data_IF_980130248193
#
_entry.id   IF_980130248193
#
_cell.length_a   1.000
_cell.length_b   1.000
_cell.length_c   1.000
_cell.angle_alpha   90.00
_cell.angle_beta   90.00
_cell.angle_gamma   90.00
#
_symmetry.space_group_name_H-M   'P 1'
#
loop_
_entity.id
_entity.type
_entity.pdbx_description
1 polymer ?
#
# COMPACT_ATOMS: atom_id res chain seq x y z
N UNK A 1 3.86 9.91 -2.14
CA UNK A 1 2.96 10.94 -2.13
C UNK A 1 1.80 10.48 -0.82
N UNK A 2 1.61 11.72 -0.37
CA UNK A 2 0.56 11.55 1.14
C UNK A 2 -0.68 11.98 0.51
N UNK A 3 -1.80 11.52 0.58
CA UNK A 3 -3.04 12.04 0.19
C UNK A 3 -4.29 11.60 1.44
N UNK A 4 -5.45 12.72 1.54
CA UNK A 4 -6.30 12.49 2.43
C UNK A 4 -7.43 11.25 1.85
N UNK A 5 -7.23 10.10 3.18
CA UNK A 5 -8.47 9.35 2.97
C UNK A 5 -9.77 9.06 2.17
N UNK A 6 -10.14 10.44 2.46
CA UNK A 6 -11.96 10.71 2.74
C UNK A 6 -12.14 11.11 0.61
N UNK A 7 -10.97 11.78 -0.06
CA UNK A 7 -11.50 12.19 -1.30
C UNK A 7 -9.93 12.00 -1.71
N UNK A 8 -9.10 10.99 -1.77
CA UNK A 8 -7.97 11.15 -2.20
C UNK A 8 -6.71 12.38 -2.81
N UNK A 9 -7.40 12.92 -2.28
CA UNK A 9 -6.72 14.50 -2.86
C UNK A 9 -5.06 14.70 -2.11
N UNK A 10 -4.13 14.84 -3.03
CA UNK A 10 -2.97 15.13 -2.64
C UNK A 10 -2.62 15.92 -1.32
N UNK A 11 -2.09 15.96 -0.62
CA UNK A 11 -1.77 16.81 -0.11
C UNK A 11 -0.23 17.23 0.11
N UNK A 12 0.91 16.08 0.13
CA UNK A 12 2.14 16.72 -0.04
C UNK A 12 3.17 15.06 -0.86
N UNK A 13 3.74 16.10 -1.29
CA UNK A 13 4.73 15.09 -2.52
C UNK A 13 6.17 15.32 -2.53
N UNK A 14 7.06 14.07 -2.13
CA UNK A 14 8.17 14.01 -2.75
C UNK A 14 8.51 14.28 -4.09
N UNK A 15 9.07 15.44 -4.28
CA UNK A 15 9.25 15.24 -5.76
C UNK A 15 11.08 15.81 -6.05
N UNK A 16 11.73 15.39 -7.51
CA UNK A 16 12.72 15.80 -7.54
C UNK A 16 13.41 17.08 -7.22
N UNK A 17 14.59 16.64 -6.78
CA UNK A 17 15.35 18.30 -6.35
C UNK A 17 15.54 19.39 -7.94
N UNK A 18 16.12 18.10 -9.08
CA UNK A 18 16.06 18.99 -10.75
C UNK A 18 15.10 19.63 -11.21
N UNK A 19 13.81 19.38 -10.70
CA UNK A 19 12.31 20.17 -11.07
C UNK A 19 12.25 21.26 -10.42
N UNK A 20 13.16 21.57 -9.42
CA UNK A 20 12.71 23.23 -8.16
C UNK A 20 13.55 24.11 -9.03
N UNK A 21 12.92 25.59 -9.06
CA UNK A 21 13.42 26.75 -9.44
C UNK A 21 14.68 27.38 -8.79
N UNK A 22 16.17 27.47 -9.09
CA UNK A 22 17.31 27.96 -8.68
C UNK A 22 16.81 29.12 -7.79
N UNK A 23 15.75 29.91 -7.43
CA UNK A 23 15.78 30.80 -7.06
C UNK A 23 14.34 31.86 -6.50
N UNK A 24 14.02 32.45 -5.33
CA UNK A 24 13.46 32.92 -5.07
C UNK A 24 12.12 32.22 -4.84
N UNK A 25 11.17 31.27 -4.93
CA UNK A 25 9.97 30.86 -5.18
C UNK A 25 9.33 29.28 -4.17
N UNK A 26 10.96 29.36 -4.08
CA UNK A 26 10.77 28.16 -3.18
C UNK A 26 10.93 28.85 -1.63
N UNK A 27 10.54 28.22 -0.71
CA UNK A 27 10.02 28.05 0.59
C UNK A 27 10.83 27.10 1.34
N UNK A 28 11.05 26.85 2.23
CA UNK A 28 11.95 25.88 2.82
C UNK A 28 11.31 25.73 4.16
N UNK A 29 10.73 24.25 4.45
CA UNK A 29 10.72 23.44 5.41
C UNK A 29 11.56 23.11 6.47
N UNK A 30 11.26 22.81 7.67
CA UNK A 30 12.55 21.93 8.26
C UNK A 30 11.84 20.52 8.40
N UNK A 31 12.39 19.54 7.55
CA UNK A 31 11.81 18.00 7.66
C UNK A 31 12.43 16.70 8.12
N UNK A 32 12.67 16.29 9.09
CA UNK A 32 13.59 15.27 10.15
C UNK A 32 14.88 16.11 9.99
N UNK A 33 14.90 16.94 10.73
CA UNK A 33 16.17 17.98 11.03
C UNK A 33 16.93 18.64 9.88
N UNK A 34 16.19 18.76 8.80
CA UNK A 34 17.20 19.25 7.02
C UNK A 34 15.83 20.24 6.95
N UNK A 35 16.47 21.04 6.22
CA UNK A 35 15.75 22.76 5.51
C UNK A 35 15.59 21.82 4.21
N UNK A 36 14.30 21.49 3.66
CA UNK A 36 13.65 21.24 2.23
C UNK A 36 13.44 22.17 1.61
N UNK A 37 13.93 21.84 0.44
CA UNK A 37 12.72 23.61 -0.63
C UNK A 37 11.65 22.67 -0.87
N UNK A 38 10.28 23.86 -0.81
CA UNK A 38 9.05 23.40 -0.68
C UNK A 38 8.52 24.56 -2.15
N UNK A 39 7.37 23.69 -3.27
CA UNK A 39 6.94 24.29 -3.57
C UNK A 39 5.65 24.27 -3.77
N UNK A 40 4.48 24.85 -3.84
CA UNK A 40 2.91 24.60 -4.13
C UNK A 40 2.70 23.68 -5.72
N UNK A 41 2.54 22.94 -5.80
CA UNK A 41 2.12 22.29 -7.15
C UNK A 41 1.21 22.85 -8.05
N UNK A 42 1.62 23.44 -9.39
CA UNK A 42 0.76 24.66 -9.83
C UNK A 42 -0.27 24.55 -10.20
N UNK A 43 -1.02 22.93 -10.58
CA UNK A 43 -2.61 23.04 -10.83
C UNK A 43 -3.57 22.37 -9.60
N UNK A 44 -2.91 21.97 -8.67
CA UNK A 44 -3.36 21.18 -7.99
C UNK A 44 -3.35 21.86 -6.53
N UNK A 45 -2.02 22.87 -5.99
CA UNK A 45 -2.20 23.44 -4.68
C UNK A 45 -1.75 22.54 -3.57
N UNK A 46 -1.22 21.44 -4.01
CA UNK A 46 -0.70 20.36 -2.64
C UNK A 46 0.80 20.58 -2.70
N UNK A 47 1.39 20.31 -1.56
CA UNK A 47 3.29 21.11 -1.20
C UNK A 47 3.77 19.76 -2.03
N UNK A 48 5.02 20.27 -2.84
CA UNK A 48 5.95 19.32 -2.89
C UNK A 48 7.47 19.46 -2.31
N UNK A 49 7.92 18.88 -1.62
CA UNK A 49 9.50 19.06 -1.47
C UNK A 49 10.30 18.61 -2.11
N UNK A 50 11.15 18.71 -2.40
CA UNK A 50 12.55 18.84 -3.31
C UNK A 50 13.41 17.92 -2.34
N UNK A 51 13.81 16.77 -3.26
CA UNK A 51 14.48 15.92 -2.88
C UNK A 51 15.80 15.33 -4.19
N UNK A 52 16.55 15.23 -3.71
CA UNK A 52 17.85 14.25 -4.76
C UNK A 52 17.55 12.61 -4.63
N UNK A 53 16.67 12.39 -3.72
CA UNK A 53 16.60 11.00 -3.59
C UNK A 53 15.35 10.69 -2.85
N UNK A 54 14.27 10.60 -3.90
CA UNK A 54 12.77 10.74 -3.97
C UNK A 54 12.44 9.43 -2.87
N UNK A 55 13.38 8.34 -2.58
CA UNK A 55 12.94 7.32 -1.98
C UNK A 55 13.27 7.87 -0.36
N UNK A 56 14.20 8.83 0.05
CA UNK A 56 14.63 9.15 1.42
C UNK A 56 13.93 10.28 1.39
N UNK A 57 13.33 11.04 0.59
CA UNK A 57 12.32 12.01 0.98
C UNK A 57 10.95 11.74 1.02
N UNK A 58 10.54 10.17 0.50
CA UNK A 58 9.43 9.78 0.99
C UNK A 58 9.60 9.52 2.84
N UNK A 59 10.71 8.94 2.71
CA UNK A 59 10.97 8.36 4.03
C UNK A 59 10.67 9.61 5.14
N UNK A 60 12.02 10.80 4.62
CA UNK A 60 10.93 11.78 5.60
C UNK A 60 9.89 12.73 5.45
N UNK A 61 9.56 12.54 4.19
CA UNK A 61 8.40 13.23 4.81
C UNK A 61 7.04 11.93 5.25
N UNK A 62 7.47 10.79 5.51
CA UNK A 62 6.56 10.40 6.54
C UNK A 62 6.91 10.37 7.70
N UNK A 63 8.07 10.47 8.18
CA UNK A 63 8.61 10.75 9.53
C UNK A 63 7.72 12.04 10.05
N UNK A 64 8.06 13.11 9.05
CA UNK A 64 7.41 14.53 9.23
C UNK A 64 5.73 14.30 10.00
N UNK A 65 4.95 13.52 8.48
CA UNK A 65 3.56 13.87 8.50
C UNK A 65 3.42 12.88 10.24
N UNK A 66 3.67 11.76 10.29
CA UNK A 66 3.75 11.17 11.71
C UNK A 66 3.80 11.62 12.82
N UNK A 67 5.15 12.27 13.08
CA UNK A 67 5.18 12.85 14.20
C UNK A 67 4.47 13.99 14.35
N UNK A 68 4.37 15.05 13.20
CA UNK A 68 3.48 16.34 13.32
C UNK A 68 2.07 15.87 13.87
N UNK A 69 1.44 14.50 13.43
CA UNK A 69 0.11 14.03 14.18
C UNK A 69 -0.08 13.01 14.71
N UNK A 70 1.46 12.63 15.56
CA UNK A 70 1.66 11.74 16.80
C UNK A 70 0.70 10.18 16.73
N UNK A 71 0.94 9.90 14.89
CA UNK A 71 -0.13 8.51 14.17
C UNK A 71 1.03 7.71 13.83
N UNK A 72 0.77 6.43 13.82
CA UNK A 72 1.46 5.74 13.06
C UNK A 72 0.62 5.45 11.16
N UNK A 73 1.45 4.72 10.40
CA UNK A 73 1.38 4.67 8.92
C UNK A 73 0.14 3.58 9.05
N UNK A 74 -1.05 3.60 8.34
CA UNK A 74 -1.92 2.31 8.25
C UNK A 74 -1.79 2.10 7.00
N UNK A 75 -1.63 2.88 5.85
CA UNK A 75 -1.64 2.57 4.66
C UNK A 75 -0.77 2.81 3.80
N UNK A 76 -0.48 2.19 2.72
CA UNK A 76 0.66 2.57 1.97
C UNK A 76 0.37 1.86 0.29
N UNK A 77 0.68 3.41 -0.11
CA UNK A 77 0.73 2.52 -2.16
C UNK A 77 1.48 2.91 -2.54
N UNK A 78 2.37 1.96 -2.94
CA UNK A 78 3.51 1.65 -3.33
C UNK A 78 3.51 1.56 -4.97
N UNK A 79 5.23 1.53 -5.68
CA UNK A 79 5.21 1.55 -7.19
C UNK A 79 6.22 0.42 -7.24
N UNK A 80 6.90 -0.44 -8.27
CA UNK A 80 8.03 -0.77 -8.48
C UNK A 80 9.46 -0.05 -8.30
N UNK A 81 9.80 1.57 -8.00
CA UNK A 81 10.69 2.22 -7.00
C UNK A 81 10.26 2.32 -5.53
N UNK A 82 8.94 2.04 -5.17
CA UNK A 82 8.95 2.43 -3.65
C UNK A 82 8.33 1.60 -2.94
N UNK A 83 8.18 0.15 -3.39
CA UNK A 83 8.11 -1.26 -2.16
C UNK A 83 8.59 -0.94 -1.48
N UNK A 84 9.89 -0.96 -1.28
CA UNK A 84 10.98 -1.33 -0.24
C UNK A 84 10.62 -0.17 1.47
N UNK A 85 9.35 0.93 0.79
CA UNK A 85 8.97 1.63 2.01
C UNK A 85 7.86 0.39 2.50
N UNK A 86 7.13 -0.93 2.48
CA UNK A 86 6.59 -1.36 3.07
C UNK A 86 7.02 -1.82 4.05
N UNK A 87 8.77 -2.17 3.83
CA UNK A 87 9.60 -3.20 4.86
C UNK A 87 9.96 -1.77 5.59
N UNK A 88 10.65 -1.04 5.49
CA UNK A 88 11.21 0.00 5.83
C UNK A 88 9.82 0.42 7.22
N UNK A 89 8.43 0.87 6.99
CA UNK A 89 7.42 1.35 7.39
C UNK A 89 6.98 0.88 8.45
N UNK A 90 6.88 -0.88 8.14
CA UNK A 90 6.85 -1.90 8.86
C UNK A 90 8.10 -1.57 10.46
N UNK A 91 8.87 -1.85 9.83
CA UNK A 91 10.02 -1.88 11.02
C UNK A 91 10.46 -0.76 11.79
N UNK A 92 9.85 0.71 11.54
CA UNK A 92 10.27 2.01 12.10
C UNK A 92 9.06 1.94 13.13
N UNK A 93 7.98 1.78 13.18
CA UNK A 93 6.62 1.68 13.70
C UNK A 93 6.42 0.12 14.56
N UNK A 94 5.50 0.37 15.58
CA UNK A 94 4.95 -1.03 16.01
C UNK A 94 4.17 -1.46 15.88
N UNK A 95 3.25 -0.91 14.97
CA UNK A 95 1.55 -1.19 14.73
C UNK A 95 2.27 -1.93 13.15
N UNK A 96 2.12 -2.74 13.04
CA UNK A 96 2.18 -3.21 11.39
C UNK A 96 0.97 -2.79 10.90
N UNK A 97 1.32 -2.36 8.87
CA UNK A 97 0.66 -1.83 8.20
C UNK A 97 -0.66 -2.56 8.54
N UNK A 98 -2.02 -2.00 8.04
CA UNK A 98 -3.49 -2.58 7.53
C UNK A 98 -3.71 -3.01 5.97
N UNK A 99 -3.26 -1.89 5.42
CA UNK A 99 -3.45 -2.38 4.16
C UNK A 99 -2.20 -1.68 3.67
N UNK A 100 -2.09 -2.60 2.19
CA UNK A 100 -0.81 -1.96 1.29
C UNK A 100 -0.99 -2.39 -0.10
N UNK A 101 -0.99 -1.15 -1.12
CA UNK A 101 -1.83 -1.02 -2.31
C UNK A 101 -0.86 -0.86 -3.11
N UNK A 102 -0.14 -1.91 -4.01
CA UNK A 102 1.15 -2.26 -5.08
C UNK A 102 0.04 -1.79 -6.69
N UNK A 103 0.28 -0.38 -6.50
CA UNK A 103 -0.19 0.12 -7.74
C UNK A 103 0.95 -0.09 -9.16
N UNK A 104 1.26 -0.97 -9.94
CA UNK A 104 1.99 -1.17 -11.08
C UNK A 104 1.43 -0.03 -11.93
N UNK A 105 1.97 0.90 -12.77
CA UNK A 105 0.83 1.34 -13.77
C UNK A 105 0.29 0.85 -14.42
N UNK A 106 -0.31 1.16 -14.80
CA UNK A 106 -1.74 0.83 -15.63
C UNK A 106 -1.53 0.25 -17.24
N UNK A 107 -0.20 0.61 -17.20
CA UNK A 107 0.38 0.53 -18.48
C UNK A 107 1.93 -0.48 -18.39
N UNK A 108 2.25 -1.03 -17.28
CA UNK A 108 3.15 -1.43 -17.09
C UNK A 108 2.66 -2.69 -15.45
N UNK A 109 2.73 -4.12 -16.58
CA UNK A 109 2.39 -5.19 -15.69
C UNK A 109 3.02 -5.30 -15.09
N UNK A 110 3.08 -6.21 -13.32
CA UNK A 110 4.28 -6.55 -12.70
C UNK A 110 4.83 -7.66 -13.65
N UNK A 111 6.37 -7.17 -13.77
CA UNK A 111 6.90 -7.36 -14.93
C UNK A 111 8.05 -7.90 -14.76
N UNK A 112 8.71 -8.40 -13.49
CA UNK A 112 10.21 -8.74 -13.05
C UNK A 112 9.81 -9.77 -12.10
N UNK A 113 10.25 -10.55 -12.09
CA UNK A 113 10.15 -12.23 -10.85
C UNK A 113 10.95 -11.73 -9.60
N UNK A 114 11.50 -10.78 -9.51
CA UNK A 114 11.74 -9.50 -8.12
C UNK A 114 10.71 -9.44 -7.44
N UNK A 115 9.55 -8.77 -8.16
CA UNK A 115 8.32 -8.33 -7.88
C UNK A 115 7.34 -9.69 -7.45
N UNK A 116 7.32 -10.46 -8.33
CA UNK A 116 6.28 -11.75 -7.92
C UNK A 116 6.63 -12.55 -6.71
N UNK A 117 8.18 -12.66 -6.40
CA UNK A 117 8.98 -13.04 -5.19
C UNK A 117 8.47 -12.47 -3.93
N UNK A 118 9.03 -10.65 -4.23
CA UNK A 118 8.30 -10.35 -2.91
C UNK A 118 6.60 -10.72 -2.47
N UNK A 119 5.62 -10.40 -3.90
CA UNK A 119 4.15 -10.26 -3.12
C UNK A 119 4.36 -12.01 -2.68
N UNK A 120 4.96 -13.06 -2.97
CA UNK A 120 4.57 -14.22 -2.80
C UNK A 120 5.29 -14.47 -1.18
N UNK A 121 6.22 -13.51 -0.68
CA UNK A 121 7.28 -13.82 0.56
C UNK A 121 6.20 -13.30 1.25
N UNK A 122 5.26 -11.80 0.87
CA UNK A 122 4.55 -11.29 1.82
C UNK A 122 3.18 -12.13 2.04
N UNK A 123 2.92 -12.96 1.52
CA UNK A 123 1.68 -13.97 0.96
C UNK A 123 1.99 -14.92 2.00
N UNK A 124 3.47 -15.64 1.92
CA UNK A 124 3.59 -16.62 2.99
C UNK A 124 4.09 -16.23 4.32
N UNK A 125 4.60 -15.24 4.72
CA UNK A 125 5.07 -14.51 6.15
C UNK A 125 3.78 -13.85 6.71
N UNK A 126 2.31 -13.69 6.03
CA UNK A 126 1.48 -13.30 6.24
C UNK A 126 0.71 -14.79 6.38
N UNK A 127 0.70 -15.67 6.17
CA UNK A 127 0.31 -17.08 6.64
C UNK A 127 0.51 -18.11 7.70
N UNK A 128 2.09 -17.41 7.78
CA UNK A 128 3.09 -18.19 9.04
C UNK A 128 2.65 -17.37 10.00
N UNK A 129 1.57 -16.49 9.98
CA UNK A 129 1.12 -15.11 11.52
C UNK A 129 2.53 -14.44 11.48
N UNK A 130 2.85 -14.22 10.41
CA UNK A 130 3.36 -12.49 10.19
C UNK A 130 2.58 -11.38 9.75
N UNK A 131 2.64 -10.31 9.81
CA UNK A 131 1.69 -9.03 9.48
C UNK A 131 0.74 -9.30 10.29
N UNK A 132 0.26 -9.29 11.74
CA UNK A 132 -1.45 -10.21 12.06
C UNK A 132 -2.28 -9.27 11.77
N UNK A 133 -1.80 -8.03 11.73
CA UNK A 133 -3.08 -6.77 11.50
C UNK A 133 -3.57 -6.53 9.49
N UNK A 134 -2.53 -7.25 9.18
CA UNK A 134 -2.79 -6.89 6.99
C UNK A 134 -4.04 -7.33 7.25
N UNK A 135 -5.06 -6.23 6.54
CA UNK A 135 -6.80 -6.67 5.88
C UNK A 135 -6.82 -6.38 5.29
N UNK A 136 -6.11 -6.04 3.88
CA UNK A 136 -6.17 -5.59 2.31
C UNK A 136 -5.08 -5.73 2.22
N UNK A 137 -4.35 -6.48 1.08
CA UNK A 137 -3.47 -6.42 -0.24
C UNK A 137 -4.09 -6.57 -1.11
N UNK A 138 -3.51 -5.77 -2.09
CA UNK A 138 -3.84 -5.74 -3.25
C UNK A 138 -2.59 -5.36 -4.30
N UNK A 139 -2.22 -5.77 -5.71
CA UNK A 139 -1.53 -5.67 -6.14
C UNK A 139 -1.89 -5.47 -7.54
N UNK A 140 -1.71 -4.56 -8.75
CA UNK A 140 -1.95 -4.98 -9.85
C UNK A 140 -0.97 -6.14 -10.64
N UNK A 141 -1.24 -7.29 -10.73
CA UNK A 141 -0.08 -8.29 -11.53
C UNK A 141 -0.41 -8.35 -12.68
N UNK A 142 -1.32 -8.03 -13.64
CA UNK A 142 -1.04 -8.03 -15.11
C UNK A 142 -1.75 -9.33 -15.13
N UNK A 143 -0.58 -10.39 -15.55
CA UNK A 143 -1.20 -11.50 -16.14
C UNK A 143 -0.82 -12.63 -15.42
N UNK A 144 -0.58 -12.38 -14.09
CA UNK A 144 -0.30 -13.27 -13.21
C UNK A 144 -1.28 -14.37 -12.65
N UNK A 145 -0.42 -16.23 -12.91
CA UNK A 145 -1.76 -16.90 -12.54
C UNK A 145 -1.65 -17.01 -10.82
N UNK A 146 -3.28 -16.67 -10.57
CA UNK A 146 -3.45 -17.25 -9.28
C UNK A 146 -3.19 -18.55 -8.64
N UNK A 147 -2.99 -19.33 -9.90
CA UNK A 147 -2.48 -20.90 -9.06
C UNK A 147 -1.50 -20.89 -8.87
N UNK A 148 -0.40 -20.25 -9.43
CA UNK A 148 1.23 -20.01 -8.88
C UNK A 148 1.14 -19.10 -7.55
N UNK A 149 0.67 -18.54 -7.31
CA UNK A 149 0.18 -17.61 -6.19
C UNK A 149 -0.22 -18.43 -5.17
N UNK A 150 -1.25 -19.52 -5.60
CA UNK A 150 -1.92 -20.44 -4.56
C UNK A 150 -0.93 -21.77 -4.45
N UNK A 151 0.11 -22.02 -5.33
CA UNK A 151 1.06 -23.46 -5.34
C UNK A 151 1.52 -23.73 -3.93
N UNK A 152 2.10 -21.94 -3.40
CA UNK A 152 2.51 -22.44 -1.64
C UNK A 152 1.63 -22.56 -1.12
N UNK A 153 0.41 -22.47 -1.32
CA UNK A 153 -0.76 -22.07 -0.21
C UNK A 153 -1.96 -23.56 -0.39
N UNK A 154 -1.83 -24.54 -1.42
CA UNK A 154 -2.71 -25.13 -1.63
C UNK A 154 -3.46 -26.07 -0.52
N UNK A 155 -2.48 -26.31 0.00
CA UNK A 155 -3.09 -27.07 1.13
C UNK A 155 -4.07 -26.86 2.23
N UNK A 156 -4.28 -25.36 1.92
CA UNK A 156 -5.43 -24.83 2.76
C UNK A 156 -6.51 -24.03 1.86
N UNK A 157 -6.53 -24.01 0.58
CA UNK A 157 -7.29 -23.10 -0.37
C UNK A 157 -8.56 -24.12 -0.58
N UNK A 158 -9.58 -23.32 -0.61
CA UNK A 158 -10.82 -23.65 -0.68
C UNK A 158 -11.54 -22.93 -1.88
N UNK A 159 -12.03 -22.81 -2.92
CA UNK A 159 -12.56 -22.23 -4.00
C UNK A 159 -13.91 -21.36 -3.30
N UNK A 160 -14.44 -20.64 -3.57
CA UNK A 160 -15.47 -20.12 -3.87
C UNK A 160 -16.41 -19.49 -4.17
N UNK A 161 -17.82 -19.62 -4.87
CA UNK A 161 -17.85 -19.04 -5.59
C UNK A 161 -19.13 -17.77 -5.52
N UNK A 162 -19.13 -17.88 -4.41
CA UNK A 162 -19.95 -16.71 -3.67
C UNK A 162 -20.18 -15.49 -3.87
N UNK A 163 -20.67 -15.01 -4.01
CA UNK A 163 -20.61 -12.71 -3.91
C UNK A 163 -20.33 -12.70 -2.65
N UNK A 164 -19.65 -11.80 -2.05
CA UNK A 164 -18.77 -11.56 -0.87
C UNK A 164 -18.40 -10.12 -1.03
N UNK A 165 -19.17 -9.20 -0.58
CA UNK A 165 -18.88 -7.61 -0.07
C UNK A 165 -17.57 -7.07 0.82
N UNK A 166 -16.97 -7.10 0.74
CA UNK A 166 -15.76 -6.47 1.58
C UNK A 166 -15.40 -5.02 1.84
N UNK A 167 -16.45 -4.39 2.75
CA UNK A 167 -15.54 -2.98 3.69
C UNK A 167 -14.37 -3.18 4.56
N UNK A 168 -13.56 -2.17 3.77
CA UNK A 168 -12.47 -1.38 4.41
C UNK A 168 -12.70 -0.95 5.57
N UNK A 169 -11.87 -0.79 7.10
CA UNK A 169 -12.26 -0.17 8.00
C UNK A 169 -11.73 1.45 7.23
N UNK A 170 -11.24 1.60 6.43
CA UNK A 170 -11.32 3.59 5.78
C UNK A 170 -12.67 3.82 4.88
N UNK A 171 -13.63 2.74 4.56
CA UNK A 171 -14.72 3.05 3.78
C UNK A 171 -14.75 2.06 1.98
N UNK A 172 -13.41 1.85 1.84
CA UNK A 172 -13.23 0.99 0.35
C UNK A 172 -14.09 -0.08 0.67
N UNK A 173 -15.03 -0.71 -0.28
CA UNK A 173 -15.23 -1.63 -0.81
C UNK A 173 -15.14 -2.58 -2.13
N UNK A 174 -15.11 -3.69 -1.74
CA UNK A 174 -14.71 -4.58 -2.72
C UNK A 174 -16.04 -5.57 -2.98
N UNK A 175 -16.22 -6.27 -3.94
CA UNK A 175 -16.99 -7.14 -4.19
C UNK A 175 -16.54 -8.44 -5.19
N UNK A 176 -16.03 -9.39 -4.53
CA UNK A 176 -15.28 -10.93 -4.35
C UNK A 176 -17.00 -11.39 -5.22
N UNK A 177 -16.53 -11.62 -6.85
CA UNK A 177 -17.57 -12.55 -7.29
C UNK A 177 -17.25 -14.18 -6.68
N UNK A 178 -16.04 -14.27 -6.68
CA UNK A 178 -15.49 -15.78 -6.47
C UNK A 178 -14.21 -15.51 -5.86
N UNK A 179 -13.13 -16.53 -5.56
CA UNK A 179 -11.99 -16.52 -4.77
C UNK A 179 -11.67 -17.73 -4.38
N UNK A 180 -10.39 -18.13 -3.64
CA UNK A 180 -9.67 -18.73 -2.95
C UNK A 180 -9.93 -18.55 -1.51
N UNK A 181 -9.86 -19.14 -0.39
CA UNK A 181 -9.93 -18.76 0.84
C UNK A 181 -9.01 -19.97 1.23
N UNK A 182 -7.89 -19.07 2.00
CA UNK A 182 -7.10 -19.75 2.74
C UNK A 182 -7.41 -19.30 3.88
N UNK A 183 -6.92 -20.41 5.17
CA UNK A 183 -7.03 -20.50 6.17
C UNK A 183 -5.95 -20.08 7.08
N UNK A 184 -5.16 -19.35 7.91
CA UNK A 184 -4.13 -19.20 8.96
C UNK A 184 -4.09 -20.13 9.80
N UNK A 185 -3.00 -20.28 10.47
CA UNK A 185 -3.20 -21.32 11.85
C UNK A 185 -4.12 -20.84 12.63
N UNK A 186 -4.38 -19.66 12.96
CA UNK A 186 -4.73 -18.73 13.73
C UNK A 186 -6.37 -18.90 13.81
N UNK A 187 -6.61 -19.84 12.37
CA UNK A 187 -8.04 -19.44 12.26
C UNK A 187 -8.40 -18.52 11.47
N UNK A 188 -8.14 -17.56 11.10
CA UNK A 188 -8.29 -16.10 10.30
C UNK A 188 -8.41 -16.37 8.80
N UNK A 189 -9.08 -16.58 8.11
CA UNK A 189 -9.06 -16.89 6.87
C UNK A 189 -8.92 -15.21 6.13
N UNK A 190 -8.22 -15.81 4.95
CA UNK A 190 -8.26 -14.44 3.81
C UNK A 190 -8.92 -15.06 2.38
N UNK A 191 -9.93 -14.50 1.46
CA UNK A 191 -9.69 -14.73 -0.27
C UNK A 191 -9.08 -14.08 -0.68
N UNK A 192 -8.02 -15.26 -1.07
CA UNK A 192 -7.47 -14.32 -2.35
C UNK A 192 -8.60 -14.33 -3.89
N UNK A 193 -8.29 -13.25 -4.49
CA UNK A 193 -9.30 -13.32 -5.38
C UNK A 193 -8.42 -12.51 -6.77
N UNK A 194 -8.77 -12.80 -7.82
CA UNK A 194 -7.58 -12.24 -9.43
C UNK A 194 -9.37 -11.52 -9.43
N UNK A 195 -9.29 -10.09 -9.60
CA UNK A 195 -9.95 -9.33 -10.66
C UNK A 195 -10.00 -9.37 -11.66
N UNK A 196 -10.73 -9.08 -13.11
CA UNK A 196 -10.74 -9.10 -14.52
C UNK A 196 -9.75 -7.99 -14.92
N UNK A 197 -9.66 -6.61 -13.78
CA UNK A 197 -8.55 -5.76 -14.36
C UNK A 197 -7.20 -6.45 -14.01
N UNK A 198 -6.82 -7.49 -14.01
CA UNK A 198 -5.15 -7.75 -13.48
C UNK A 198 -4.88 -7.67 -12.21
N UNK A 199 -5.54 -7.31 -11.32
CA UNK A 199 -5.18 -7.51 -9.67
C UNK A 199 -5.66 -8.51 -9.13
N UNK A 200 -4.49 -8.91 -8.09
CA UNK A 200 -4.63 -9.89 -7.59
C UNK A 200 -5.07 -9.17 -5.87
N UNK A 201 -5.89 -9.47 -5.30
CA UNK A 201 -6.21 -8.99 -4.02
C UNK A 201 -6.64 -10.11 -2.75
N UNK A 202 -6.29 -9.67 -1.73
CA UNK A 202 -6.17 -10.67 -0.39
C UNK A 202 -6.91 -9.90 0.73
N UNK A 203 -8.04 -10.31 0.77
CA UNK A 203 -9.04 -9.97 1.74
C UNK A 203 -9.34 -10.30 3.34
N UNK A 204 -8.91 -9.62 4.05
CA UNK A 204 -8.70 -10.89 5.44
C UNK A 204 -10.08 -10.72 6.21
N UNK A 205 -10.31 -11.70 6.72
CA UNK A 205 -12.07 -12.31 7.22
C UNK A 205 -12.01 -12.34 8.61
N UNK A 206 -12.67 -11.98 9.65
CA UNK A 206 -14.06 -11.11 8.91
C UNK A 206 -13.13 -9.42 9.08
N UNK A 207 -14.09 -7.98 7.98
CA UNK A 207 -13.87 -7.18 8.61
C UNK A 207 -14.95 -6.50 9.18
N UNK A 208 -15.25 -6.84 10.47
CA UNK A 208 -16.52 -6.72 11.15
C UNK A 208 -16.84 -5.36 10.66
N UNK A 209 -18.09 -4.83 10.56
CA UNK A 209 -18.44 -3.25 10.09
C UNK A 209 -18.34 -2.91 11.11
N UNK A 210 -17.50 -1.86 11.48
CA UNK A 210 -17.83 -0.71 12.49
C UNK A 210 -18.83 -0.17 12.54
N UNK A 211 -20.55 -0.33 13.07
CA UNK A 211 -21.60 0.56 13.52
C UNK A 211 -20.89 1.32 14.11
N UNK A 212 -20.92 2.22 13.59
CA UNK A 212 -20.47 4.13 14.09
C UNK A 212 -22.42 4.01 14.61
N UNK A 213 -22.61 3.66 15.78
CA UNK A 213 -23.60 4.34 16.83
C UNK A 213 -23.18 5.88 17.44
#
# INVERSE_FOLDING_TARGET
MFSSVKNLASVLRAGKYSDFPDSERSSYVKMSGQYVPVILHPLDGYLVSGWENITEGLKALTGYVTDLFNTDVSEVFVSDDSFKMIEWVNRRQTTPLKKVVYMAAAWSPCSSEDEMNYILRGCRHWLSGGCPRLKLFCANTGSVDILQVLAGLRQNAVFVENRRDYTSTFGHQWTFWDGYDIKRSDGVTATVHYEPLGALVIAVWPETTYNYN
#
